data_IF_436078119123
#
_entry.id   IF_436078119123
#
_cell.length_a   1.000
_cell.length_b   1.000
_cell.length_c   1.000
_cell.angle_alpha   90.00
_cell.angle_beta   90.00
_cell.angle_gamma   90.00
#
_symmetry.space_group_name_H-M   'P 1'
#
loop_
_entity.id
_entity.type
_entity.pdbx_description
1 polymer ?
#
# COMPACT_ATOMS: atom_id res chain seq x y z
N UNK A 1 -10.15 -16.05 -41.50
CA UNK A 1 -10.32 -15.52 -40.41
C UNK A 1 -10.12 -16.46 -39.16
N UNK A 2 -8.78 -16.08 -38.59
CA UNK A 2 -8.97 -16.97 -37.59
C UNK A 2 -9.78 -16.01 -36.51
N UNK A 3 -10.58 -17.02 -35.65
CA UNK A 3 -11.50 -16.39 -34.27
C UNK A 3 -10.94 -16.19 -33.30
N UNK A 4 -10.44 -14.96 -33.22
CA UNK A 4 -9.06 -14.44 -32.00
C UNK A 4 -9.59 -14.56 -30.46
N UNK A 5 -11.64 -14.95 -30.23
CA UNK A 5 -12.04 -15.22 -28.99
C UNK A 5 -11.29 -16.61 -28.29
N UNK A 6 -11.39 -17.63 -29.13
CA UNK A 6 -11.84 -19.52 -29.20
C UNK A 6 -10.26 -19.27 -28.08
N UNK A 7 -9.28 -18.44 -28.39
CA UNK A 7 -8.22 -18.65 -27.40
C UNK A 7 -8.20 -18.23 -25.85
N UNK A 8 -8.99 -17.84 -25.42
CA UNK A 8 -8.45 -17.04 -24.05
C UNK A 8 -10.08 -17.75 -23.22
N UNK A 9 -10.61 -18.22 -23.39
CA UNK A 9 -11.77 -19.52 -22.68
C UNK A 9 -11.18 -20.07 -21.72
N UNK A 10 -10.33 -20.44 -21.67
CA UNK A 10 -8.99 -21.23 -21.06
C UNK A 10 -8.11 -20.19 -19.46
N UNK A 11 -8.06 -19.29 -20.09
CA UNK A 11 -7.78 -18.26 -18.68
C UNK A 11 -9.03 -17.40 -17.78
N UNK A 12 -10.26 -18.03 -18.24
CA UNK A 12 -11.31 -17.38 -17.33
C UNK A 12 -11.57 -18.33 -15.92
N UNK A 13 -11.42 -17.26 -15.14
CA UNK A 13 -11.31 -17.28 -13.52
C UNK A 13 -11.54 -18.72 -12.57
N UNK A 14 -11.30 -19.82 -13.02
CA UNK A 14 -11.02 -21.38 -12.40
C UNK A 14 -9.65 -21.42 -12.96
N UNK A 15 -8.76 -20.98 -13.47
CA UNK A 15 -7.18 -20.99 -14.26
C UNK A 15 -6.28 -21.77 -13.17
N UNK A 16 -6.88 -21.68 -12.04
CA UNK A 16 -5.49 -22.09 -10.89
C UNK A 16 -6.54 -23.95 -10.39
N UNK A 17 -5.26 -24.96 -10.23
CA UNK A 17 -5.87 -26.29 -9.75
C UNK A 17 -6.55 -26.01 -7.66
N UNK A 18 -7.39 -26.30 -7.59
CA UNK A 18 -7.45 -26.66 -6.04
C UNK A 18 -6.53 -26.79 -5.90
N UNK A 19 -5.55 -27.18 -5.70
CA UNK A 19 -4.40 -27.18 -4.89
C UNK A 19 -3.75 -25.82 -5.09
N UNK A 20 -3.27 -24.96 -6.06
CA UNK A 20 -2.59 -23.78 -6.66
C UNK A 20 -3.74 -22.83 -5.96
N UNK A 21 -4.91 -23.24 -5.51
CA UNK A 21 -5.76 -22.00 -5.24
C UNK A 21 -5.79 -21.79 -3.27
N UNK A 22 -4.96 -23.24 -3.05
CA UNK A 22 -4.83 -23.50 -1.62
C UNK A 22 -3.91 -22.73 -1.09
N UNK A 23 -2.74 -23.19 -2.01
CA UNK A 23 -1.51 -22.52 -1.90
C UNK A 23 -1.55 -20.79 -1.69
N UNK A 24 -2.32 -20.31 -2.80
CA UNK A 24 -2.13 -19.00 -2.39
C UNK A 24 -3.15 -18.89 -1.80
N UNK A 25 -4.06 -19.31 -1.21
CA UNK A 25 -4.62 -19.09 0.47
C UNK A 25 -4.00 -18.71 1.43
N UNK A 26 -3.11 -20.10 1.68
CA UNK A 26 -2.10 -20.19 2.16
C UNK A 26 -1.15 -18.93 2.40
N UNK A 27 -0.53 -18.76 1.54
CA UNK A 27 0.44 -17.10 0.72
C UNK A 27 0.16 -16.08 1.23
N UNK A 28 -1.37 -15.72 0.73
CA UNK A 28 -2.25 -14.43 1.13
C UNK A 28 -2.29 -14.16 2.84
N UNK A 29 -2.77 -15.33 3.57
CA UNK A 29 -2.55 -15.26 4.76
C UNK A 29 -1.52 -14.98 5.54
N UNK A 30 -0.57 -15.68 5.22
CA UNK A 30 1.19 -15.48 5.56
C UNK A 30 1.02 -13.69 5.39
N UNK A 31 0.99 -13.41 4.04
CA UNK A 31 1.38 -12.20 3.34
C UNK A 31 0.84 -11.19 4.35
N UNK A 32 -0.28 -10.99 4.19
CA UNK A 32 -1.55 -10.20 5.06
C UNK A 32 -1.01 -10.26 6.52
N UNK A 33 -0.84 -11.63 7.40
CA UNK A 33 -0.07 -11.32 8.34
C UNK A 33 1.16 -10.91 8.67
N UNK A 34 1.93 -10.39 8.11
CA UNK A 34 3.05 -10.38 7.73
C UNK A 34 3.09 -8.81 7.49
N UNK A 35 2.40 -8.21 6.67
CA UNK A 35 1.97 -6.89 6.23
C UNK A 35 1.13 -6.38 7.49
N UNK A 36 0.60 -6.77 8.56
CA UNK A 36 0.22 -6.46 9.25
C UNK A 36 1.34 -6.01 10.80
N UNK A 37 2.06 -6.80 11.09
CA UNK A 37 3.16 -7.19 11.87
C UNK A 37 4.01 -5.81 11.16
N UNK A 38 4.52 -5.55 10.14
CA UNK A 38 5.36 -4.51 9.36
C UNK A 38 4.57 -3.25 10.09
N UNK A 39 3.06 -3.02 9.43
CA UNK A 39 3.04 -1.63 9.91
C UNK A 39 2.26 -1.48 11.49
N UNK A 40 2.55 -2.73 12.02
CA UNK A 40 2.09 -2.56 13.62
C UNK A 40 3.87 -2.08 14.35
N UNK A 41 4.72 -2.32 13.64
CA UNK A 41 6.33 -2.15 14.32
C UNK A 41 6.91 -1.08 13.57
N UNK A 42 6.13 -0.54 12.29
CA UNK A 42 6.77 0.74 11.61
C UNK A 42 5.69 2.26 11.55
N UNK A 43 5.75 2.75 12.82
CA UNK A 43 4.74 3.94 12.92
C UNK A 43 5.20 5.10 11.98
N UNK A 44 6.36 5.17 11.29
CA UNK A 44 6.58 6.48 10.47
C UNK A 44 5.68 6.08 9.42
N UNK A 45 5.02 4.64 8.94
CA UNK A 45 4.30 4.35 7.81
C UNK A 45 3.13 5.33 8.12
N UNK A 46 2.48 4.77 9.53
CA UNK A 46 1.00 5.79 9.91
C UNK A 46 0.77 7.10 9.77
N UNK A 47 2.39 7.67 10.42
CA UNK A 47 2.77 8.98 10.08
C UNK A 47 2.55 9.20 8.31
N UNK A 48 3.49 8.82 7.57
CA UNK A 48 3.46 9.45 5.90
C UNK A 48 1.93 9.08 5.45
N UNK A 49 0.93 8.00 5.60
CA UNK A 49 -0.05 7.76 5.04
C UNK A 49 -1.21 8.92 6.03
N UNK A 50 -1.00 9.17 7.02
CA UNK A 50 -2.39 10.10 7.58
C UNK A 50 -1.64 11.67 7.30
N UNK A 51 -0.45 11.69 7.39
CA UNK A 51 0.14 13.42 6.80
C UNK A 51 -0.49 13.81 5.42
N UNK A 52 0.15 12.61 4.59
CA UNK A 52 -0.41 12.56 3.00
C UNK A 52 -1.90 12.49 2.93
N UNK A 53 -2.44 12.08 3.17
CA UNK A 53 -4.11 11.99 3.24
C UNK A 53 -4.65 13.38 3.90
N UNK A 54 -4.18 13.87 5.00
CA UNK A 54 -4.68 15.44 5.10
C UNK A 54 -4.25 16.11 4.21
N UNK A 55 -2.90 16.27 3.68
CA UNK A 55 -2.68 17.44 2.44
C UNK A 55 -3.78 17.34 1.57
N UNK A 56 -4.33 15.78 1.17
CA UNK A 56 -4.68 15.83 -0.06
C UNK A 56 -6.43 16.33 0.29
N UNK A 57 -7.10 15.88 1.63
CA UNK A 57 -7.86 16.81 1.62
C UNK A 57 -7.95 18.28 2.11
N UNK A 58 -6.88 18.88 2.59
CA UNK A 58 -6.54 20.44 2.85
C UNK A 58 -6.65 20.83 1.49
N UNK A 59 -5.73 20.77 0.36
CA UNK A 59 -5.38 20.73 -0.83
C UNK A 59 -6.57 20.34 -1.84
N UNK A 60 -7.12 19.49 -1.82
CA UNK A 60 -7.81 19.05 -2.65
C UNK A 60 -7.22 19.08 -4.35
N UNK A 61 -6.29 18.77 -4.52
CA UNK A 61 -5.71 18.37 -5.90
C UNK A 61 -6.02 17.77 -6.76
N UNK A 62 -6.21 18.32 -8.13
CA UNK A 62 -7.31 17.78 -9.34
C UNK A 62 -6.53 16.11 -9.60
N UNK A 63 -4.76 16.34 -9.74
CA UNK A 63 -4.17 15.33 -10.03
C UNK A 63 -3.50 14.69 -8.60
N UNK A 64 -3.78 13.37 -8.15
CA UNK A 64 -3.21 13.29 -7.02
C UNK A 64 -2.23 12.26 -6.97
N UNK A 65 -1.68 11.39 -8.36
CA UNK A 65 -0.78 11.09 -8.59
C UNK A 65 0.40 11.93 -8.36
N UNK A 66 0.19 13.05 -9.36
CA UNK A 66 1.28 13.79 -9.37
C UNK A 66 1.73 14.34 -8.21
N UNK A 67 0.59 14.83 -7.42
CA UNK A 67 0.58 15.41 -6.49
C UNK A 67 1.35 14.58 -4.77
N UNK A 68 1.06 13.51 -4.97
CA UNK A 68 1.82 12.32 -4.49
C UNK A 68 3.67 12.21 -5.20
N UNK A 69 3.57 12.05 -6.11
CA UNK A 69 5.05 12.05 -6.67
C UNK A 69 5.86 13.37 -5.74
N UNK A 70 5.46 14.22 -6.11
CA UNK A 70 6.09 16.10 -5.32
C UNK A 70 5.73 15.68 -3.91
N UNK A 71 5.26 15.03 -3.24
CA UNK A 71 4.97 14.68 -1.95
C UNK A 71 5.45 13.84 -1.29
N UNK A 72 6.08 12.68 -1.61
CA UNK A 72 6.94 11.77 -1.08
C UNK A 72 8.83 11.40 -1.77
N UNK A 73 8.34 12.63 -2.97
CA UNK A 73 9.96 13.11 -3.20
C UNK A 73 10.65 14.39 -2.52
N UNK A 74 9.83 15.04 -1.39
CA UNK A 74 10.49 16.33 -0.97
C UNK A 74 11.89 15.48 0.20
N UNK A 75 12.95 15.89 0.07
CA UNK A 75 14.04 15.57 0.76
C UNK A 75 13.83 15.73 2.11
N UNK A 76 13.42 17.07 2.31
CA UNK A 76 13.30 16.74 3.97
C UNK A 76 12.43 15.94 4.85
N UNK A 77 11.19 15.26 3.99
CA UNK A 77 10.54 14.04 4.71
C UNK A 77 10.65 13.64 5.42
N UNK A 78 11.89 12.65 4.88
CA UNK A 78 12.22 11.92 6.07
C UNK A 78 12.38 12.69 7.42
N UNK A 79 13.06 13.45 7.57
CA UNK A 79 13.51 14.88 8.95
C UNK A 79 11.97 15.29 9.39
N UNK A 80 11.28 15.42 9.02
CA UNK A 80 10.20 15.50 9.60
C UNK A 80 8.71 14.76 10.02
N UNK A 81 9.15 13.23 9.59
CA UNK A 81 8.46 12.25 10.21
C UNK A 81 9.38 11.75 11.12
N UNK A 82 10.88 11.48 10.91
CA UNK A 82 11.63 11.11 12.43
C UNK A 82 11.18 12.02 13.28
N UNK A 83 11.56 13.69 13.29
CA UNK A 83 11.04 14.47 14.52
C UNK A 83 9.59 14.34 15.00
N UNK A 84 8.86 14.43 14.05
CA UNK A 84 6.96 13.32 14.54
C UNK A 84 6.89 12.44 15.17
N UNK A 85 8.10 11.25 14.49
CA UNK A 85 7.73 10.36 15.93
C UNK A 85 8.66 10.42 17.24
N UNK A 86 9.23 11.62 17.16
CA UNK A 86 10.20 11.49 18.52
C UNK A 86 9.43 12.19 19.47
N UNK A 87 8.88 13.07 18.68
CA UNK A 87 7.50 14.24 19.12
C UNK A 87 6.32 13.24 20.41
N UNK A 88 5.76 12.14 18.64
CA UNK A 88 4.53 11.71 19.89
C UNK A 88 5.26 10.76 20.40
N UNK A 89 6.19 9.87 20.77
CA UNK A 89 6.91 8.85 22.09
C UNK A 89 7.02 9.52 23.35
N UNK A 90 7.30 11.37 23.23
CA UNK A 90 7.61 12.11 23.88
C UNK A 90 6.20 11.93 24.78
N UNK A 91 5.11 11.90 23.77
CA UNK A 91 3.80 12.69 24.70
C UNK A 91 2.86 11.31 25.45
N UNK A 92 3.40 9.95 24.84
CA UNK A 92 3.33 8.11 25.59
C UNK A 92 3.44 8.08 26.75
N UNK A 93 4.87 9.31 27.16
CA UNK A 93 5.45 8.39 28.61
C UNK A 93 5.11 9.71 29.92
#
# INVERSE_FOLDING_TARGET
MADVASGLEELDLGALSLEQQTQLMEFKINTRIANEKYLRSHKEVELLLSGFLREVMLRRPENIPEFAAEHFTDPELPMKTQKKLEENANQVN
#
